data_IF_977218531769
#
_entry.id   IF_977218531769
#
_cell.length_a   1.000
_cell.length_b   1.000
_cell.length_c   1.000
_cell.angle_alpha   90.00
_cell.angle_beta   90.00
_cell.angle_gamma   90.00
#
_symmetry.space_group_name_H-M   'P 1'
#
loop_
_entity.id
_entity.type
_entity.pdbx_description
1 polymer ?
#
# COMPACT_ATOMS: atom_id res chain seq x y z
N UNK A 1 0.00 -19.00 10.38
CA UNK A 1 0.48 -17.72 10.07
C UNK A 1 -0.67 -17.03 10.29
N UNK A 2 -0.24 -16.05 11.81
CA UNK A 2 -1.48 -15.57 12.67
C UNK A 2 -1.45 -14.02 11.74
N UNK A 3 -2.55 -13.99 11.17
CA UNK A 3 -3.09 -12.85 10.62
C UNK A 3 -4.26 -12.18 11.75
N UNK A 4 -4.38 -12.10 12.94
CA UNK A 4 -5.19 -10.69 13.27
C UNK A 4 -4.67 -9.54 13.10
N UNK A 5 -5.14 -8.85 11.44
CA UNK A 5 -4.98 -7.31 11.81
C UNK A 5 -6.09 -6.89 12.71
N UNK A 6 -5.25 -6.35 13.98
CA UNK A 6 -6.44 -5.45 14.74
C UNK A 6 -6.28 -4.15 14.10
N UNK A 7 -7.89 -4.10 12.87
CA UNK A 7 -8.26 -2.96 13.16
C UNK A 7 -8.61 -1.99 14.08
N UNK A 8 -8.09 -0.97 14.76
CA UNK A 8 -8.39 -0.28 15.73
C UNK A 8 -9.19 -0.83 16.61
N UNK A 9 -9.54 -1.08 17.84
CA UNK A 9 -10.35 -1.70 19.26
C UNK A 9 -10.22 -3.15 19.12
N UNK A 10 -8.92 -3.50 19.40
CA UNK A 10 -8.96 -4.65 20.40
C UNK A 10 -10.11 -6.35 19.98
N UNK A 11 -10.08 -6.75 18.92
CA UNK A 11 -10.89 -7.78 18.79
C UNK A 11 -10.04 -8.43 17.31
N UNK A 12 -9.47 -10.11 17.77
CA UNK A 12 -8.57 -10.98 16.82
C UNK A 12 -10.02 -11.33 15.83
N UNK A 13 -10.14 -11.06 14.78
CA UNK A 13 -10.82 -11.96 13.56
C UNK A 13 -10.24 -12.88 13.39
N UNK A 14 -10.59 -14.38 13.60
CA UNK A 14 -10.59 -15.61 12.76
C UNK A 14 -11.10 -15.41 11.69
N UNK A 15 -10.29 -15.86 10.35
CA UNK A 15 -10.88 -15.81 9.32
C UNK A 15 -11.81 -17.46 9.31
N UNK A 16 -13.19 -17.42 8.67
CA UNK A 16 -13.86 -18.89 8.71
C UNK A 16 -12.82 -19.71 7.27
N UNK A 17 -13.18 -21.21 7.93
CA UNK A 17 -12.43 -21.78 7.55
C UNK A 17 -13.06 -22.58 6.38
N UNK A 18 -12.88 -22.32 5.00
CA UNK A 18 -13.54 -22.51 3.79
C UNK A 18 -13.67 -24.15 3.77
N UNK A 19 -14.33 -24.95 3.64
CA UNK A 19 -14.40 -26.36 3.56
C UNK A 19 -14.95 -26.91 2.05
N UNK A 20 -15.76 -26.21 1.50
CA UNK A 20 -16.51 -26.51 0.17
C UNK A 20 -16.75 -25.16 -0.48
N UNK A 21 -17.25 -25.32 -2.13
CA UNK A 21 -17.20 -24.03 -2.47
C UNK A 21 -18.61 -23.17 -2.14
N UNK A 22 -19.68 -23.79 -1.29
CA UNK A 22 -20.65 -23.05 -1.23
C UNK A 22 -20.10 -22.16 0.14
N UNK A 23 -19.23 -22.70 0.82
CA UNK A 23 -18.64 -21.74 1.68
C UNK A 23 -17.82 -20.49 1.25
N UNK A 24 -17.09 -21.04 0.45
CA UNK A 24 -16.17 -20.11 -0.86
C UNK A 24 -16.92 -18.75 -1.34
N UNK A 25 -18.39 -19.28 -1.79
CA UNK A 25 -19.05 -18.30 -2.51
C UNK A 25 -19.51 -17.40 -1.25
N UNK A 26 -19.32 -17.56 0.14
CA UNK A 26 -19.52 -16.15 1.58
C UNK A 26 -18.85 -14.99 1.50
N UNK A 27 -17.55 -15.38 0.53
CA UNK A 27 -16.15 -14.63 0.57
C UNK A 27 -15.96 -13.64 -0.49
N UNK A 28 -16.28 -14.86 -1.57
CA UNK A 28 -15.86 -14.57 -2.75
C UNK A 28 -17.09 -13.83 -3.84
N UNK A 29 -17.46 -13.49 -4.59
CA UNK A 29 -18.19 -13.68 -5.67
C UNK A 29 -19.07 -14.62 -6.31
N UNK A 30 -20.48 -15.13 -5.56
CA UNK A 30 -20.57 -16.47 -6.32
C UNK A 30 -20.68 -16.66 -7.64
N UNK A 31 -20.59 -16.13 -8.73
CA UNK A 31 -20.34 -16.32 -9.82
C UNK A 31 -19.28 -16.81 -10.14
N UNK A 32 -18.13 -16.46 -9.18
CA UNK A 32 -16.30 -16.44 -9.49
C UNK A 32 -16.61 -17.79 -8.67
N UNK A 33 -17.02 -18.32 -7.41
CA UNK A 33 -17.33 -19.43 -6.87
C UNK A 33 -17.75 -20.45 -7.69
N UNK A 34 -18.59 -20.64 -8.60
CA UNK A 34 -19.49 -21.65 -8.95
C UNK A 34 -18.27 -21.40 -10.49
N UNK A 35 -17.50 -21.02 -10.95
CA UNK A 35 -16.66 -21.01 -11.87
C UNK A 35 -15.36 -21.87 -11.47
N UNK A 36 -15.21 -21.30 -9.97
CA UNK A 36 -13.88 -22.11 -9.82
C UNK A 36 -14.28 -23.84 -9.29
N UNK A 37 -15.28 -24.08 -9.12
CA UNK A 37 -16.14 -25.08 -8.86
C UNK A 37 -16.22 -25.83 -9.98
N UNK A 38 -15.94 -25.43 -11.28
CA UNK A 38 -15.93 -26.09 -12.40
C UNK A 38 -14.66 -26.61 -13.06
N UNK A 39 -13.64 -25.50 -12.30
CA UNK A 39 -12.32 -25.77 -12.75
C UNK A 39 -11.30 -26.69 -11.85
N UNK A 40 -11.37 -26.77 -10.28
CA UNK A 40 -11.35 -27.37 -9.55
C UNK A 40 -12.14 -28.49 -8.82
N UNK A 41 -11.48 -29.59 -8.70
CA UNK A 41 -12.05 -30.81 -7.60
C UNK A 41 -12.61 -30.64 -6.35
N UNK A 42 -11.83 -29.76 -5.66
CA UNK A 42 -11.91 -29.85 -4.02
C UNK A 42 -11.62 -28.32 -4.01
N UNK A 43 -12.20 -27.86 -2.91
CA UNK A 43 -12.03 -26.06 -2.85
C UNK A 43 -10.70 -25.88 -2.25
N UNK A 44 -9.75 -27.11 -1.51
CA UNK A 44 -8.65 -27.10 -1.01
C UNK A 44 -7.50 -27.40 -2.19
N UNK A 45 -7.82 -27.78 -3.21
CA UNK A 45 -7.23 -27.55 -4.59
C UNK A 45 -7.10 -25.96 -5.20
N UNK A 46 -7.76 -25.07 -5.08
CA UNK A 46 -7.96 -23.60 -5.27
C UNK A 46 -6.27 -22.69 -5.20
N UNK A 47 -5.62 -22.75 -6.33
CA UNK A 47 -4.30 -22.05 -6.31
C UNK A 47 -4.50 -20.63 -5.44
N UNK A 48 -3.57 -19.98 -4.74
CA UNK A 48 -3.14 -18.86 -3.56
C UNK A 48 -3.90 -17.32 -4.26
N UNK A 49 -3.71 -17.54 -5.46
CA UNK A 49 -3.51 -16.38 -6.41
C UNK A 49 -4.95 -16.19 -6.64
N UNK A 50 -5.62 -17.05 -7.96
CA UNK A 50 -7.06 -16.85 -8.22
C UNK A 50 -8.14 -16.82 -7.01
N UNK A 51 -7.41 -17.42 -5.34
CA UNK A 51 -8.59 -17.11 -4.90
C UNK A 51 -8.62 -15.63 -4.35
N UNK A 52 -7.03 -15.23 -3.68
CA UNK A 52 -6.86 -14.45 -3.16
C UNK A 52 -7.19 -13.01 -3.89
N UNK A 53 -7.25 -13.06 -5.27
CA UNK A 53 -7.69 -11.99 -5.71
C UNK A 53 -9.23 -12.18 -6.57
N UNK A 54 -9.73 -13.03 -5.73
CA UNK A 54 -11.36 -13.31 -5.87
C UNK A 54 -12.14 -13.23 -4.51
N UNK A 55 -11.33 -12.85 -3.76
CA UNK A 55 -11.87 -11.95 -2.03
C UNK A 55 -12.73 -10.92 -2.28
N UNK A 56 -13.63 -10.90 -1.53
CA UNK A 56 -14.45 -9.71 -1.42
C UNK A 56 -13.25 -8.79 -1.23
N UNK A 57 -12.88 -7.62 -1.49
CA UNK A 57 -12.22 -6.47 -0.65
C UNK A 57 -12.59 -5.63 1.04
N UNK A 58 -11.82 -5.51 2.11
CA UNK A 58 -12.17 -5.10 2.99
C UNK A 58 -12.24 -3.71 2.88
N UNK A 59 -13.41 -3.41 3.89
CA UNK A 59 -13.88 -1.58 3.62
C UNK A 59 -12.83 -0.67 3.25
N UNK A 60 -12.85 0.00 2.44
CA UNK A 60 -11.92 0.99 2.06
C UNK A 60 -10.71 0.78 1.31
N UNK A 61 -10.77 -0.75 1.18
CA UNK A 61 -9.70 -1.35 0.20
C UNK A 61 -9.78 -1.99 -1.03
N UNK A 62 -8.98 -2.65 -1.56
CA UNK A 62 -8.71 -3.26 -3.15
C UNK A 62 -8.53 -4.94 -2.74
N UNK A 63 -8.01 -4.67 -1.86
CA UNK A 63 -7.62 -6.14 -1.47
C UNK A 63 -8.31 -6.55 -0.53
N UNK A 64 -8.63 -8.23 -0.14
CA UNK A 64 -9.56 -9.50 0.38
C UNK A 64 -8.76 -9.91 1.52
N UNK A 65 -8.97 -10.43 2.28
CA UNK A 65 -8.45 -10.65 3.65
C UNK A 65 -7.62 -11.08 3.69
N UNK A 66 -7.10 -12.37 2.88
CA UNK A 66 -5.67 -13.04 3.23
C UNK A 66 -4.92 -12.54 2.02
N UNK A 67 -4.88 -11.48 1.39
CA UNK A 67 -3.91 -10.45 0.69
C UNK A 67 -3.72 -9.72 1.30
N UNK A 68 -4.11 -9.19 2.07
CA UNK A 68 -3.90 -7.63 2.77
C UNK A 68 -2.92 -8.42 3.99
N UNK A 69 -3.57 -9.68 4.61
CA UNK A 69 -2.45 -9.92 5.77
C UNK A 69 -1.35 -10.21 4.64
N UNK A 70 -1.18 -11.29 3.88
CA UNK A 70 0.04 -11.36 3.30
C UNK A 70 1.47 -10.09 3.36
N UNK A 71 0.54 -9.01 2.02
CA UNK A 71 0.92 -8.09 1.61
C UNK A 71 1.38 -7.10 3.45
N UNK A 72 0.34 -6.91 3.68
CA UNK A 72 0.98 -6.39 5.14
C UNK A 72 2.27 -6.60 6.09
N UNK A 73 2.55 -7.96 6.27
CA UNK A 73 3.04 -8.55 6.88
C UNK A 73 4.64 -8.79 5.80
N UNK A 74 4.27 -9.01 4.28
CA UNK A 74 5.84 -8.61 3.90
C UNK A 74 6.01 -7.23 3.93
N UNK A 75 5.41 -5.74 3.54
CA UNK A 75 5.93 -4.83 3.97
C UNK A 75 6.19 -4.32 5.16
N UNK A 76 5.57 -5.13 6.49
CA UNK A 76 6.15 -4.90 7.62
C UNK A 76 7.94 -5.72 8.14
N UNK A 77 7.59 -6.80 7.38
CA UNK A 77 9.22 -7.50 7.36
C UNK A 77 10.14 -6.47 6.48
N UNK A 78 9.91 -6.12 5.58
CA UNK A 78 10.43 -4.93 4.51
C UNK A 78 11.00 -3.86 5.27
N UNK A 79 9.95 -2.89 6.05
CA UNK A 79 10.56 -1.64 6.57
C UNK A 79 11.17 -2.52 8.00
N UNK A 80 10.72 -3.23 8.71
CA UNK A 80 11.38 -3.23 10.38
C UNK A 80 12.55 -4.03 9.71
N UNK A 81 12.85 -5.11 8.77
CA UNK A 81 14.02 -5.77 8.61
C UNK A 81 15.55 -4.86 8.02
N UNK A 82 14.78 -4.20 7.76
CA UNK A 82 15.76 -2.48 6.74
C UNK A 82 16.66 -1.82 7.67
N UNK A 83 17.65 -2.46 7.79
CA UNK A 83 18.80 -1.67 8.71
C UNK A 83 18.83 0.49 8.00
N UNK A 84 18.44 0.19 6.51
CA UNK A 84 18.86 1.78 5.68
C UNK A 84 17.28 2.41 5.87
N UNK A 85 15.81 1.43 6.55
CA UNK A 85 14.80 2.32 6.44
C UNK A 85 14.88 3.85 7.27
N UNK A 86 14.36 4.35 5.82
CA UNK A 86 14.83 6.01 6.12
C UNK A 86 13.82 6.74 7.06
N UNK A 87 13.41 6.11 7.52
CA UNK A 87 12.99 6.74 9.48
C UNK A 87 13.76 6.16 10.03
N UNK A 88 14.29 5.42 10.03
CA UNK A 88 15.40 4.85 11.30
C UNK A 88 16.70 5.71 11.71
N UNK A 89 16.67 6.45 12.61
CA UNK A 89 17.61 7.14 13.03
C UNK A 89 19.18 6.66 14.11
N UNK A 90 19.96 7.44 14.38
CA UNK A 90 20.82 6.81 15.23
C UNK A 90 22.40 5.70 14.56
N UNK A 91 22.37 5.83 13.52
CA UNK A 91 23.09 5.35 12.90
C UNK A 91 24.14 5.84 11.71
N UNK A 92 24.95 6.11 11.01
CA UNK A 92 25.22 6.23 9.77
C UNK A 92 25.25 5.14 9.20
N UNK A 93 24.33 5.55 7.68
CA UNK A 93 23.90 7.41 7.13
C UNK A 93 22.63 7.55 7.49
N UNK A 94 21.85 7.33 8.31
CA UNK A 94 20.83 7.92 8.88
C UNK A 94 20.41 9.35 8.28
N UNK A 95 19.21 9.70 7.63
CA UNK A 95 18.73 11.14 8.06
C UNK A 95 18.51 11.88 9.33
N UNK A 96 18.88 12.95 9.15
CA UNK A 96 18.59 13.94 10.52
C UNK A 96 17.44 14.23 10.38
N UNK A 97 17.05 14.96 11.71
CA UNK A 97 15.31 15.73 11.61
C UNK A 97 14.82 16.59 10.80
N UNK A 98 15.83 17.34 10.18
CA UNK A 98 15.41 18.12 9.28
C UNK A 98 15.37 17.64 7.56
N UNK A 99 15.95 16.84 7.10
CA UNK A 99 16.18 15.77 6.22
C UNK A 99 15.05 15.06 6.37
N UNK A 100 14.65 14.32 7.28
CA UNK A 100 12.92 13.83 7.54
C UNK A 100 11.78 14.72 7.42
N UNK A 101 12.32 15.89 7.68
CA UNK A 101 10.80 16.45 7.49
C UNK A 101 10.60 17.30 6.14
N UNK A 102 12.08 17.25 5.09
CA UNK A 102 11.74 17.52 3.69
C UNK A 102 11.18 16.06 3.50
N UNK A 103 12.05 14.91 3.44
CA UNK A 103 11.21 14.12 2.78
C UNK A 103 9.78 13.68 2.87
N UNK A 104 9.78 14.10 4.12
CA UNK A 104 7.76 13.77 4.14
C UNK A 104 7.12 14.61 3.41
N UNK A 105 7.68 15.67 2.79
CA UNK A 105 7.00 16.67 2.14
C UNK A 105 6.93 15.99 0.20
N UNK A 106 7.47 14.55 0.18
CA UNK A 106 7.49 14.39 -1.18
C UNK A 106 6.40 13.72 -1.57
N UNK A 107 5.56 13.69 -2.58
CA UNK A 107 4.63 13.76 -3.09
C UNK A 107 4.80 12.54 -4.43
N UNK A 108 4.05 11.91 -4.92
CA UNK A 108 4.23 11.13 -6.41
C UNK A 108 3.75 12.26 -7.23
N UNK A 109 2.73 13.19 -7.20
CA UNK A 109 2.07 14.27 -7.96
C UNK A 109 3.36 15.36 -8.38
N UNK A 110 4.12 15.46 -7.05
CA UNK A 110 5.34 16.45 -7.24
C UNK A 110 6.37 15.93 -7.94
N UNK A 111 6.69 14.07 -7.82
CA UNK A 111 7.75 13.92 -8.93
C UNK A 111 7.60 14.04 -10.23
N UNK A 112 5.95 13.59 -10.65
CA UNK A 112 5.50 13.59 -12.09
C UNK A 112 5.51 15.38 -12.59
N UNK A 113 5.23 16.43 -11.86
CA UNK A 113 5.36 17.73 -12.09
C UNK A 113 6.68 17.66 -12.42
N UNK A 114 7.97 17.26 -11.80
CA UNK A 114 9.09 17.99 -12.17
C UNK A 114 9.91 16.96 -12.70
N UNK A 115 9.54 15.84 -13.43
CA UNK A 115 10.20 15.06 -14.13
C UNK A 115 9.33 14.79 -15.75
N UNK A 116 8.14 15.39 -16.16
CA UNK A 116 7.11 14.81 -17.08
C UNK A 116 6.83 16.36 -17.61
N UNK A 117 5.86 16.28 -18.40
CA UNK A 117 5.64 17.51 -19.60
C UNK A 117 3.78 17.59 -18.87
N UNK A 118 3.68 17.43 -17.52
CA UNK A 118 2.39 16.97 -16.92
C UNK A 118 2.23 18.53 -16.41
N UNK A 119 1.45 19.34 -16.96
CA UNK A 119 1.42 21.07 -16.39
C UNK A 119 0.13 21.06 -15.10
N UNK A 120 -0.69 19.53 -14.98
CA UNK A 120 -1.57 19.85 -13.76
C UNK A 120 -2.16 18.64 -13.44
N UNK A 121 -1.75 18.34 -12.34
CA UNK A 121 -2.01 16.78 -11.34
C UNK A 121 -2.88 17.07 -10.36
N UNK A 122 -3.79 15.82 -10.18
CA UNK A 122 -4.38 15.90 -8.62
C UNK A 122 -3.41 15.65 -7.48
N UNK A 123 -3.73 16.29 -6.07
CA UNK A 123 -2.84 16.08 -5.09
C UNK A 123 -2.54 14.56 -4.39
N UNK A 124 -3.73 13.85 -4.96
CA UNK A 124 -3.44 12.78 -4.28
C UNK A 124 -3.25 11.36 -5.83
N UNK A 125 -2.15 11.40 -6.32
CA UNK A 125 -1.80 10.52 -7.61
C UNK A 125 -2.64 9.37 -7.43
N UNK A 126 -2.29 8.48 -6.29
CA UNK A 126 -3.26 7.51 -6.51
C UNK A 126 -4.56 7.33 -6.73
N UNK A 127 -5.17 8.39 -6.62
CA UNK A 127 -6.81 8.67 -6.29
C UNK A 127 -7.52 9.18 -7.64
N UNK A 128 -8.48 9.03 -7.74
CA UNK A 128 -9.04 9.84 -9.30
C UNK A 128 -9.03 11.42 -8.46
N UNK A 129 -9.04 12.15 -9.69
CA UNK A 129 -9.39 13.75 -9.50
C UNK A 129 -10.85 13.82 -9.07
N UNK A 130 -11.43 14.45 -7.80
CA UNK A 130 -12.64 15.07 -7.55
C UNK A 130 -12.57 16.48 -6.73
N UNK A 131 -13.56 16.78 -6.09
CA UNK A 131 -13.71 18.56 -5.96
C UNK A 131 -12.72 18.32 -4.51
N UNK A 132 -12.58 17.41 -3.74
CA UNK A 132 -11.42 16.97 -2.32
C UNK A 132 -10.20 16.92 -2.54
N UNK A 133 -9.70 16.46 -4.23
CA UNK A 133 -8.65 16.03 -4.96
C UNK A 133 -8.70 16.60 -6.07
N UNK A 134 -8.66 18.30 -6.18
CA UNK A 134 -8.51 18.48 -7.30
C UNK A 134 -7.37 18.54 -8.37
N UNK A 135 -7.52 18.65 -9.05
CA UNK A 135 -5.66 19.12 -10.06
C UNK A 135 -5.28 20.58 -9.56
N UNK A 136 -4.48 20.52 -9.50
CA UNK A 136 -3.82 22.20 -9.52
C UNK A 136 -2.55 21.89 -10.14
N UNK A 137 -2.55 23.34 -10.49
CA UNK A 137 -0.98 23.36 -11.70
C UNK A 137 0.25 23.07 -10.86
N UNK A 138 1.22 22.64 -11.31
CA UNK A 138 2.57 22.02 -11.22
C UNK A 138 3.79 23.49 -10.45
N UNK A 139 3.26 24.40 -11.23
CA UNK A 139 3.70 25.49 -10.77
C UNK A 139 3.73 26.58 -9.50
N UNK A 140 2.11 26.45 -9.52
CA UNK A 140 1.40 27.05 -8.41
C UNK A 140 1.66 27.19 -6.99
N UNK A 141 2.32 26.42 -6.49
CA UNK A 141 3.23 26.00 -5.62
C UNK A 141 1.85 25.27 -4.69
N UNK A 142 0.27 25.27 -4.41
CA UNK A 142 0.06 23.89 -4.13
C UNK A 142 0.64 22.91 -3.79
N UNK A 143 1.24 22.28 -4.67
CA UNK A 143 1.74 20.59 -4.55
C UNK A 143 2.99 21.29 -4.06
N UNK A 144 3.11 20.17 -2.72
CA UNK A 144 4.53 20.81 -1.73
C UNK A 144 5.31 20.20 -2.73
N UNK A 145 6.37 20.97 -1.85
CA UNK A 145 8.46 21.02 -2.38
C UNK A 145 9.12 20.99 -1.55
N UNK A 146 10.12 19.74 -1.70
CA UNK A 146 10.96 18.91 -1.01
C UNK A 146 12.16 19.91 -1.26
N UNK A 147 13.00 20.82 -0.28
CA UNK A 147 13.78 21.62 -0.31
C UNK A 147 15.27 20.91 0.47
N UNK A 148 16.31 20.65 -0.74
CA UNK A 148 17.81 19.84 -0.25
C UNK A 148 18.40 20.40 0.46
N UNK A 149 18.31 21.83 1.07
CA UNK A 149 18.95 22.97 1.79
C UNK A 149 19.52 21.76 2.77
N UNK A 150 19.29 21.20 3.52
CA UNK A 150 19.34 20.37 4.78
C UNK A 150 20.73 18.83 4.31
N UNK A 151 20.73 19.27 3.30
CA UNK A 151 22.15 18.23 2.58
C UNK A 151 23.02 19.25 2.09
N UNK A 152 23.03 20.54 2.02
CA UNK A 152 24.70 21.41 1.52
C UNK A 152 25.68 20.93 1.99
N UNK A 153 26.17 20.87 3.38
CA UNK A 153 27.14 20.03 4.28
C UNK A 153 27.25 18.84 4.42
N UNK A 154 26.57 17.64 3.59
CA UNK A 154 26.86 16.24 3.87
C UNK A 154 28.23 16.15 2.74
N UNK A 155 28.99 15.10 3.47
CA UNK A 155 29.87 14.31 2.89
C UNK A 155 29.97 13.69 1.70
N UNK A 156 30.57 13.92 0.70
CA UNK A 156 30.56 13.72 -0.42
C UNK A 156 32.03 11.92 -0.35
N UNK A 157 30.96 11.10 0.06
CA UNK A 157 31.89 10.08 -0.07
C UNK A 157 32.85 9.57 -1.72
N UNK A 158 33.55 9.97 -1.52
CA UNK A 158 34.55 10.27 -3.08
C UNK A 158 35.55 9.17 -2.63
#
# INVERSE_FOLDING_TARGET
MDCPVTMNGGSTVAYPVIRNFKDLATVVDPMVAGNLSRLYRNVDDVDLYPAGIAENPLPDAILGPTFACIIAEQFRRLKLGDRFWYENGGMEPSFNGAQLQEIRKVTLSKLLCDNTNVDAIQLVAFLKPASWNPKEDCIDGKIPQMSLTSWKNEPVWT
#
